data_IF_391631720696
#
_entry.id   IF_391631720696
#
_cell.length_a   1.000
_cell.length_b   1.000
_cell.length_c   1.000
_cell.angle_alpha   90.00
_cell.angle_beta   90.00
_cell.angle_gamma   90.00
#
_symmetry.space_group_name_H-M   'P 1'
#
loop_
_entity.id
_entity.type
_entity.pdbx_description
1 polymer ?
#
# COMPACT_ATOMS: atom_id res chain seq x y z
N UNK A 1 -50.92 55.38 51.31
CA UNK A 1 -50.31 55.85 52.50
C UNK A 1 -49.10 54.87 52.84
N UNK A 2 -48.02 55.05 52.49
CA UNK A 2 -46.38 54.80 52.98
C UNK A 2 -47.12 53.40 54.02
N UNK A 3 -46.32 52.57 54.50
CA UNK A 3 -44.99 51.80 54.25
C UNK A 3 -44.28 50.63 54.35
N UNK A 4 -43.16 50.43 53.83
CA UNK A 4 -42.70 48.82 53.64
C UNK A 4 -41.95 48.61 55.18
N UNK A 5 -42.01 47.42 55.08
CA UNK A 5 -40.55 46.65 55.77
C UNK A 5 -40.45 44.94 56.07
N UNK A 6 -39.87 44.27 55.28
CA UNK A 6 -38.97 43.23 56.20
C UNK A 6 -39.55 42.35 56.66
N UNK A 7 -39.64 40.49 56.65
CA UNK A 7 -38.74 39.84 57.07
C UNK A 7 -38.92 38.37 56.54
N UNK A 8 -37.78 37.81 56.24
CA UNK A 8 -37.51 36.16 55.57
C UNK A 8 -37.68 35.62 56.74
N UNK A 9 -38.12 34.35 56.21
CA UNK A 9 -37.85 32.46 56.70
C UNK A 9 -38.14 31.40 55.68
N UNK A 10 -37.68 31.37 54.52
CA UNK A 10 -37.02 30.16 54.60
C UNK A 10 -37.55 29.17 54.46
N UNK A 11 -38.22 28.46 53.52
CA UNK A 11 -38.38 26.70 52.76
C UNK A 11 -37.39 26.10 51.96
N UNK A 12 -36.87 24.85 53.00
CA UNK A 12 -35.94 24.45 51.98
C UNK A 12 -36.95 23.19 51.27
N UNK A 13 -36.20 23.50 49.59
CA UNK A 13 -36.49 22.51 49.05
C UNK A 13 -35.50 21.98 48.44
N UNK A 14 -35.16 20.07 48.82
CA UNK A 14 -34.40 19.35 48.33
C UNK A 14 -34.49 19.40 47.08
N UNK A 15 -33.69 19.66 46.17
CA UNK A 15 -33.50 19.67 44.53
C UNK A 15 -32.76 18.22 44.45
N UNK A 16 -33.33 16.97 44.02
CA UNK A 16 -32.80 15.74 43.45
C UNK A 16 -32.05 16.63 41.91
N UNK A 17 -30.84 16.61 42.03
CA UNK A 17 -29.97 16.74 40.70
C UNK A 17 -30.11 15.40 40.36
N UNK A 18 -30.25 14.98 39.38
CA UNK A 18 -29.93 14.23 38.41
C UNK A 18 -28.80 13.95 37.50
N UNK A 19 -27.58 14.25 38.11
CA UNK A 19 -26.41 13.57 37.47
C UNK A 19 -26.57 12.86 35.76
N UNK A 20 -26.75 13.66 34.86
CA UNK A 20 -26.59 13.14 33.29
C UNK A 20 -25.18 13.04 33.18
N UNK A 21 -24.36 12.28 33.62
CA UNK A 21 -22.88 12.18 33.16
C UNK A 21 -23.08 11.83 31.75
N UNK A 22 -22.87 12.07 31.22
CA UNK A 22 -22.20 12.37 29.50
C UNK A 22 -21.48 11.86 30.14
N UNK A 23 -21.29 10.28 29.20
CA UNK A 23 -20.13 9.72 28.85
C UNK A 23 -18.95 10.04 27.77
N UNK A 24 -18.46 11.52 27.91
CA UNK A 24 -17.76 11.83 26.87
C UNK A 24 -16.52 10.26 26.38
N UNK A 25 -17.25 9.32 25.54
CA UNK A 25 -16.10 8.88 24.81
C UNK A 25 -15.46 10.27 24.57
N UNK A 26 -14.34 9.92 24.85
CA UNK A 26 -12.61 10.63 24.12
C UNK A 26 -12.96 9.59 23.24
N UNK A 27 -12.83 9.56 22.35
CA UNK A 27 -12.60 9.32 21.20
C UNK A 27 -11.09 9.91 20.88
N UNK A 28 -10.10 9.26 21.65
CA UNK A 28 -8.62 9.33 21.87
C UNK A 28 -8.13 9.76 19.96
N UNK A 29 -8.75 11.27 20.12
CA UNK A 29 -7.86 11.92 18.46
C UNK A 29 -6.70 10.64 18.01
N UNK A 30 -6.65 10.35 17.25
CA UNK A 30 -5.71 9.06 17.08
C UNK A 30 -4.58 10.42 16.76
N UNK A 31 -3.04 10.49 17.23
CA UNK A 31 -1.99 11.53 17.28
C UNK A 31 -1.79 10.67 16.16
N UNK A 32 -1.92 11.29 14.85
CA UNK A 32 -1.32 10.82 13.21
C UNK A 32 -0.73 9.91 13.10
N UNK A 33 -0.86 8.99 12.72
CA UNK A 33 0.41 8.16 12.33
C UNK A 33 0.71 8.73 11.02
N UNK A 34 1.58 9.57 11.18
CA UNK A 34 2.47 10.77 10.10
C UNK A 34 3.36 9.24 9.14
N UNK A 35 2.94 8.99 8.45
CA UNK A 35 3.61 7.67 7.31
C UNK A 35 5.06 7.71 7.88
N UNK A 36 6.17 6.55 8.60
CA UNK A 36 6.92 6.50 8.95
C UNK A 36 8.09 7.07 8.26
N UNK A 37 9.07 7.94 8.28
CA UNK A 37 10.05 8.38 7.56
C UNK A 37 10.50 7.28 6.95
N UNK A 38 11.07 7.61 5.33
CA UNK A 38 11.47 6.63 4.61
C UNK A 38 12.43 6.10 5.60
N UNK A 39 13.33 4.70 5.44
CA UNK A 39 14.45 3.87 6.21
C UNK A 39 15.47 4.68 5.29
N UNK A 40 16.69 4.53 6.39
CA UNK A 40 18.45 4.95 5.85
C UNK A 40 18.72 4.50 4.73
N UNK A 41 18.03 3.29 4.30
CA UNK A 41 18.49 3.08 3.02
C UNK A 41 18.14 1.44 2.69
N UNK A 42 17.96 0.45 1.83
CA UNK A 42 17.21 -0.62 1.68
C UNK A 42 17.06 -1.18 2.70
N UNK A 43 16.13 -1.93 2.67
CA UNK A 43 15.73 -2.91 3.95
C UNK A 43 16.15 -4.89 3.20
N UNK A 44 17.08 -5.00 3.05
CA UNK A 44 17.13 -6.58 2.46
C UNK A 44 16.23 -7.24 3.46
N UNK A 45 15.62 -8.44 1.91
CA UNK A 45 15.09 -9.33 2.96
C UNK A 45 15.28 -10.32 3.36
N UNK A 46 14.92 -10.55 4.61
CA UNK A 46 15.20 -12.04 4.98
C UNK A 46 13.98 -12.62 5.51
N UNK A 47 13.70 -13.64 5.33
CA UNK A 47 14.86 -14.71 5.04
C UNK A 47 14.58 -13.44 3.22
N UNK A 48 15.90 -14.25 2.85
CA UNK A 48 16.18 -14.25 1.31
C UNK A 48 15.16 -15.05 0.20
N UNK A 49 14.03 -14.58 -0.48
CA UNK A 49 13.45 -15.11 -0.49
C UNK A 49 13.77 -15.57 -2.53
N UNK A 50 14.31 -14.10 -2.68
CA UNK A 50 14.65 -14.24 -4.15
C UNK A 50 16.28 -14.08 -4.70
N UNK A 51 16.31 -14.39 -5.83
CA UNK A 51 18.13 -14.96 -6.21
C UNK A 51 19.02 -12.75 -6.18
N UNK A 52 19.95 -12.82 -5.74
CA UNK A 52 21.05 -12.39 -5.44
C UNK A 52 21.98 -11.70 -6.74
N UNK A 53 21.23 -10.40 -6.87
CA UNK A 53 22.42 -9.82 -7.97
C UNK A 53 23.79 -10.37 -8.35
N UNK A 54 24.45 -10.41 -9.07
CA UNK A 54 25.52 -11.10 -9.26
C UNK A 54 25.93 -12.05 -8.66
N UNK A 55 25.33 -13.08 -7.91
CA UNK A 55 25.12 -14.34 -7.76
C UNK A 55 25.34 -15.07 -9.01
N UNK A 56 25.71 -15.86 -9.30
CA UNK A 56 26.19 -16.87 -9.75
C UNK A 56 25.45 -18.19 -9.29
N UNK A 57 24.12 -19.06 -9.93
CA UNK A 57 23.72 -20.05 -9.12
C UNK A 57 24.36 -21.14 -10.22
N UNK A 58 24.60 -22.95 -9.84
CA UNK A 58 24.75 -23.65 -10.27
C UNK A 58 23.59 -24.73 -10.66
N UNK A 59 23.95 -25.50 -11.73
CA UNK A 59 22.23 -25.96 -11.85
C UNK A 59 22.51 -27.36 -10.82
N UNK A 60 21.16 -27.05 -9.78
CA UNK A 60 21.49 -28.32 -9.16
C UNK A 60 21.37 -27.96 -7.63
N UNK A 61 21.99 -26.56 -7.84
CA UNK A 61 21.98 -25.97 -6.28
C UNK A 61 20.54 -26.17 -5.83
N UNK A 62 20.92 -25.70 -4.53
CA UNK A 62 19.66 -25.11 -3.94
C UNK A 62 19.46 -23.46 -4.40
N UNK A 63 17.90 -23.34 -4.25
CA UNK A 63 17.70 -21.94 -4.83
C UNK A 63 16.65 -21.34 -3.65
N UNK A 64 17.08 -19.90 -3.73
CA UNK A 64 16.30 -19.11 -2.85
C UNK A 64 13.74 -19.48 -3.34
N UNK A 65 13.98 -19.79 -1.77
CA UNK A 65 12.02 -19.99 -2.15
C UNK A 65 11.18 -19.62 -3.38
N UNK A 66 11.86 -18.68 -4.29
CA UNK A 66 10.90 -18.15 -5.28
C UNK A 66 11.18 -18.61 -6.48
N UNK A 67 12.38 -19.22 -6.67
CA UNK A 67 12.67 -20.07 -7.14
C UNK A 67 12.71 -21.34 -7.49
N UNK A 68 12.86 -22.08 -8.62
CA UNK A 68 13.05 -23.57 -9.02
C UNK A 68 13.69 -23.73 -10.41
N UNK A 69 14.64 -25.14 -10.39
CA UNK A 69 14.83 -25.14 -11.84
C UNK A 69 13.84 -26.40 -12.15
N UNK A 70 13.61 -25.66 -13.60
CA UNK A 70 13.14 -26.29 -15.07
C UNK A 70 13.91 -26.53 -15.75
N UNK A 71 13.89 -27.82 -16.45
CA UNK A 71 14.93 -28.19 -17.37
C UNK A 71 16.32 -27.53 -17.72
N UNK A 72 16.69 -27.48 -16.57
CA UNK A 72 18.26 -27.22 -15.92
C UNK A 72 18.54 -25.50 -15.90
N UNK A 73 17.53 -24.93 -16.39
CA UNK A 73 17.13 -23.32 -16.01
C UNK A 73 16.33 -22.33 -14.61
N UNK A 74 17.09 -21.34 -14.46
CA UNK A 74 16.38 -20.50 -13.39
C UNK A 74 14.52 -20.52 -13.65
N UNK A 75 13.62 -20.35 -12.99
CA UNK A 75 12.12 -20.50 -13.59
C UNK A 75 11.62 -19.96 -11.97
N UNK A 76 10.80 -18.74 -11.89
CA UNK A 76 10.05 -18.13 -11.33
C UNK A 76 9.37 -19.51 -10.80
N UNK A 77 8.83 -19.52 -9.30
CA UNK A 77 8.13 -20.49 -8.92
C UNK A 77 6.93 -19.38 -7.43
N UNK A 78 6.29 -18.63 -8.22
CA UNK A 78 5.78 -17.50 -7.23
C UNK A 78 5.01 -17.67 -6.44
N UNK A 79 4.12 -18.96 -6.96
CA UNK A 79 2.85 -19.33 -6.52
C UNK A 79 2.99 -20.44 -4.97
N UNK A 80 4.23 -20.49 -5.22
CA UNK A 80 4.75 -21.65 -4.05
C UNK A 80 4.66 -21.29 -2.66
N UNK A 81 3.86 -22.40 -2.23
CA UNK A 81 3.81 -21.96 -0.38
C UNK A 81 4.75 -21.75 0.04
N UNK A 82 6.58 -21.91 -0.07
CA UNK A 82 7.54 -21.53 0.26
C UNK A 82 7.79 -20.20 -0.33
N UNK A 83 7.79 -19.53 -1.49
CA UNK A 83 7.89 -18.82 -1.87
C UNK A 83 7.10 -17.14 -1.41
N UNK A 84 5.76 -17.71 -1.34
CA UNK A 84 4.71 -16.72 -0.55
C UNK A 84 4.84 -16.46 0.93
N UNK A 85 5.51 -17.60 1.46
CA UNK A 85 6.03 -17.65 3.25
C UNK A 85 7.56 -16.54 3.68
N UNK A 86 8.01 -17.34 2.86
CA UNK A 86 8.95 -16.29 2.98
C UNK A 86 9.20 -14.72 2.55
N UNK A 87 8.18 -14.42 1.22
CA UNK A 87 8.10 -13.00 1.31
C UNK A 87 7.06 -12.62 2.16
N UNK A 88 6.24 -12.71 3.01
CA UNK A 88 5.73 -12.51 3.87
C UNK A 88 6.41 -12.53 5.24
N UNK A 89 7.23 -13.34 5.75
CA UNK A 89 8.27 -12.94 6.55
C UNK A 89 8.89 -12.20 6.26
N UNK A 90 9.50 -11.58 5.21
CA UNK A 90 10.76 -10.77 4.66
C UNK A 90 9.80 -9.78 5.15
N UNK A 91 8.66 -9.09 4.43
CA UNK A 91 7.66 -7.99 5.11
C UNK A 91 7.01 -8.37 6.10
N UNK A 92 7.30 -9.21 7.14
CA UNK A 92 6.66 -8.66 8.29
C UNK A 92 8.08 -8.05 9.50
N UNK A 93 9.34 -8.82 8.75
CA UNK A 93 10.25 -8.14 9.66
C UNK A 93 10.54 -7.05 9.06
N UNK A 94 10.43 -6.60 7.97
CA UNK A 94 10.53 -4.89 7.42
C UNK A 94 9.64 -4.19 8.40
N UNK A 95 8.34 -4.71 8.64
CA UNK A 95 7.09 -3.93 8.98
C UNK A 95 7.77 -3.84 11.05
N UNK A 96 8.40 -4.69 11.75
CA UNK A 96 8.92 -4.99 12.86
C UNK A 96 10.26 -4.05 13.10
N UNK A 97 11.24 -3.68 11.88
CA UNK A 97 12.14 -2.16 12.06
C UNK A 97 11.51 -0.85 11.82
N UNK A 98 10.14 -0.70 11.35
CA UNK A 98 9.76 0.32 11.17
C UNK A 98 8.55 0.34 12.55
N UNK A 99 8.62 -0.64 13.20
CA UNK A 99 7.64 -0.34 14.34
C UNK A 99 6.46 -0.55 14.22
N UNK A 100 5.59 -0.94 13.15
CA UNK A 100 4.27 -1.17 12.80
C UNK A 100 3.99 -2.94 12.62
N UNK A 101 2.58 -3.06 12.94
CA UNK A 101 1.95 -4.26 13.06
C UNK A 101 2.77 -5.08 11.51
N UNK A 102 2.72 -6.47 11.80
CA UNK A 102 2.70 -7.28 11.06
C UNK A 102 1.22 -7.39 10.06
N UNK A 103 1.44 -7.20 8.74
CA UNK A 103 0.16 -7.40 8.11
C UNK A 103 -0.15 -9.27 8.01
N UNK A 104 -1.95 -9.73 7.47
CA UNK A 104 -1.73 -10.90 7.64
C UNK A 104 -3.10 -10.80 6.08
N UNK A 105 -2.92 -11.49 5.63
CA UNK A 105 -3.17 -11.85 4.03
C UNK A 105 -4.26 -12.30 4.06
N UNK A 106 -5.46 -12.12 2.95
CA UNK A 106 -6.75 -12.58 3.19
C UNK A 106 -6.32 -14.04 2.38
N UNK A 107 -7.98 -14.97 3.07
CA UNK A 107 -7.50 -16.23 3.47
C UNK A 107 -7.45 -17.21 1.71
N UNK A 108 -7.86 -16.04 0.46
CA UNK A 108 -7.81 -16.54 -0.79
C UNK A 108 -6.87 -15.61 -1.77
N UNK A 109 -5.64 -15.18 -0.90
CA UNK A 109 -4.84 -14.74 -1.42
C UNK A 109 -4.34 -15.07 -2.48
N UNK A 110 -3.64 -16.63 -2.83
CA UNK A 110 -3.13 -17.75 -3.83
C UNK A 110 -4.03 -17.71 -4.48
N UNK A 111 -4.83 -17.43 -4.71
CA UNK A 111 -6.39 -17.63 -5.54
C UNK A 111 -6.62 -16.01 -6.33
N UNK A 112 -6.66 -15.54 -5.90
CA UNK A 112 -6.44 -13.98 -6.26
C UNK A 112 -5.73 -13.78 -7.55
N UNK A 113 -6.04 -12.77 -8.69
CA UNK A 113 -5.15 -12.44 -9.97
C UNK A 113 -4.19 -11.65 -9.28
N UNK A 114 -3.00 -11.78 -10.24
CA UNK A 114 -1.58 -10.61 -9.68
C UNK A 114 -2.58 -9.02 -9.68
N UNK A 115 -3.35 -8.61 -10.20
CA UNK A 115 -3.58 -7.23 -10.00
C UNK A 115 -4.58 -7.26 -8.63
N UNK A 116 -5.29 -8.32 -8.14
CA UNK A 116 -6.01 -8.55 -7.24
C UNK A 116 -4.98 -8.56 -5.70
N UNK A 117 -3.95 -8.99 -6.00
CA UNK A 117 -2.80 -9.41 -5.57
C UNK A 117 -2.29 -8.04 -4.80
N UNK A 118 -1.98 -6.89 -5.46
CA UNK A 118 -1.10 -5.94 -6.10
C UNK A 118 -2.20 -4.84 -5.39
N UNK A 119 -3.24 -4.81 -5.24
CA UNK A 119 -4.37 -3.99 -4.10
C UNK A 119 -4.49 -4.30 -2.87
N UNK A 120 -4.38 -5.42 -2.58
CA UNK A 120 -4.57 -6.14 -1.36
C UNK A 120 -2.95 -5.65 -0.49
N UNK A 121 -2.09 -5.82 -0.97
CA UNK A 121 -0.52 -5.85 -0.76
C UNK A 121 -0.35 -3.87 -0.30
N UNK A 122 -0.95 -3.15 -1.48
CA UNK A 122 -1.20 -1.81 -1.39
C UNK A 122 -1.45 -1.58 0.00
N UNK A 123 -2.61 -1.76 -0.16
CA UNK A 123 -3.28 -1.61 1.35
C UNK A 123 -3.13 -1.99 2.53
N UNK A 124 -2.75 -2.95 2.41
CA UNK A 124 -1.42 -3.43 3.62
C UNK A 124 -0.63 -2.63 4.38
N UNK A 125 0.16 -1.82 3.22
CA UNK A 125 0.92 -1.14 3.58
C UNK A 125 0.68 0.51 3.89
N UNK A 126 -0.27 0.74 3.06
CA UNK A 126 -1.20 1.84 3.06
C UNK A 126 -1.97 2.40 4.90
N UNK A 127 -2.72 1.41 5.15
CA UNK A 127 -3.51 0.98 5.98
C UNK A 127 -2.69 1.26 7.38
N UNK A 128 -1.50 -0.23 7.58
CA UNK A 128 -0.86 -0.51 8.76
C UNK A 128 0.02 1.21 8.72
N UNK A 129 0.04 2.12 8.05
CA UNK A 129 0.90 3.48 8.35
C UNK A 129 -0.04 4.83 8.43
N UNK A 130 -1.91 4.18 8.65
CA UNK A 130 -2.54 4.76 8.71
C UNK A 130 -3.50 5.86 7.38
N UNK A 131 -2.55 5.42 6.46
CA UNK A 131 -3.25 5.92 5.11
C UNK A 131 -4.74 5.67 4.81
N UNK A 132 -5.78 6.07 4.34
CA UNK A 132 -6.88 5.40 3.82
C UNK A 132 -6.33 4.28 2.54
N UNK A 133 -6.83 3.28 2.87
CA UNK A 133 -6.75 2.31 1.77
C UNK A 133 -7.41 2.88 0.44
N UNK A 134 -6.83 2.50 -1.03
CA UNK A 134 -7.39 2.46 -2.09
C UNK A 134 -9.20 1.62 -1.99
N UNK A 135 -9.99 2.22 -2.98
CA UNK A 135 -11.34 1.46 -3.14
C UNK A 135 -11.49 0.41 -3.22
N UNK A 136 -10.56 0.08 -4.46
CA UNK A 136 -10.53 -0.98 -5.54
C UNK A 136 -10.01 -0.79 -7.17
N UNK A 137 -9.75 -1.89 -7.15
CA UNK A 137 -9.70 -1.83 -8.53
C UNK A 137 -10.28 -1.51 -9.90
N UNK A 138 -9.93 -0.94 -10.66
CA UNK A 138 -10.97 -0.10 -12.25
C UNK A 138 -10.42 -1.15 -13.13
N UNK A 139 -11.34 -1.80 -13.84
CA UNK A 139 -11.01 -1.82 -15.41
C UNK A 139 -10.70 -1.11 -16.17
N UNK A 140 -10.50 0.05 -16.25
CA UNK A 140 -10.03 1.53 -16.99
C UNK A 140 -8.61 1.94 -16.58
N UNK A 141 -8.18 1.69 -15.24
CA UNK A 141 -6.66 1.80 -14.89
C UNK A 141 -5.98 1.07 -14.90
N UNK A 142 -6.79 0.02 -14.79
CA UNK A 142 -5.96 -2.00 -15.42
C UNK A 142 -5.64 -1.44 -16.93
N UNK A 143 -6.43 -1.30 -17.74
CA UNK A 143 -5.62 -0.48 -19.27
C UNK A 143 -4.48 -0.02 -19.08
N UNK A 144 -4.33 1.14 -18.59
CA UNK A 144 -3.70 1.50 -18.15
C UNK A 144 -2.40 1.24 -17.72
N UNK A 145 -2.29 0.56 -16.52
CA UNK A 145 -1.50 -0.37 -16.02
C UNK A 145 -0.68 -1.18 -16.55
N UNK A 146 -1.43 -1.75 -17.28
CA UNK A 146 -1.40 -3.48 -18.17
C UNK A 146 -0.54 -2.58 -19.28
N UNK A 147 -0.66 -1.50 -19.88
CA UNK A 147 0.21 -0.97 -21.16
C UNK A 147 1.73 -0.72 -20.18
N UNK A 148 1.60 -0.28 -19.03
CA UNK A 148 2.83 0.17 -18.44
C UNK A 148 3.66 -1.38 -18.06
N UNK A 149 3.16 -2.09 -17.72
CA UNK A 149 3.69 -3.82 -17.66
C UNK A 149 3.97 -4.19 -18.85
N UNK A 150 3.52 -4.03 -20.02
CA UNK A 150 3.57 -4.12 -21.66
C UNK A 150 5.23 -3.74 -22.15
N UNK A 151 5.33 -2.45 -21.60
CA UNK A 151 6.22 -1.41 -22.03
C UNK A 151 7.47 -1.45 -21.03
N UNK A 152 7.23 -1.82 -19.64
CA UNK A 152 8.24 -2.20 -18.76
C UNK A 152 8.86 -0.97 -17.89
N UNK A 153 7.36 -0.02 -17.65
CA UNK A 153 7.91 1.45 -17.54
C UNK A 153 6.55 1.41 -16.67
N UNK A 154 6.54 2.86 -16.03
CA UNK A 154 5.62 3.70 -14.42
C UNK A 154 4.53 3.88 -15.75
N UNK A 155 3.17 3.28 -15.38
CA UNK A 155 2.01 3.73 -15.99
C UNK A 155 1.88 5.28 -16.10
N UNK A 156 0.96 6.14 -17.07
CA UNK A 156 0.73 7.24 -17.12
C UNK A 156 -0.66 7.20 -17.40
N UNK A 157 -1.24 8.46 -16.31
CA UNK A 157 -2.80 8.73 -16.65
C UNK A 157 -2.53 9.88 -18.09
N UNK A 158 -3.37 9.54 -18.62
CA UNK A 158 -3.58 10.90 -19.93
C UNK A 158 -4.23 11.65 -19.77
N UNK A 159 -4.04 12.62 -20.40
CA UNK A 159 -4.89 14.17 -20.53
C UNK A 159 -5.45 14.20 -22.16
N UNK A 160 -7.12 14.20 -22.09
CA UNK A 160 -8.05 14.08 -20.75
C UNK A 160 -8.17 12.23 -19.89
N UNK A 161 -8.58 12.74 -19.02
CA UNK A 161 -8.26 11.35 -18.36
C UNK A 161 -9.59 10.39 -18.50
N UNK A 162 -9.17 9.37 -18.92
CA UNK A 162 -9.31 8.15 -18.94
C UNK A 162 -10.16 7.26 -18.28
N UNK A 163 -10.02 7.76 -16.96
CA UNK A 163 -11.10 6.84 -15.71
C UNK A 163 -12.05 8.28 -15.32
N UNK A 164 -13.30 7.49 -15.47
CA UNK A 164 -13.97 8.26 -14.54
C UNK A 164 -14.14 8.77 -13.11
N UNK A 165 -14.68 9.97 -13.27
CA UNK A 165 -14.20 11.01 -11.31
C UNK A 165 -12.79 11.54 -11.08
N UNK A 166 -11.41 10.97 -12.15
CA UNK A 166 -10.50 10.84 -12.29
C UNK A 166 -10.12 12.75 -11.70
N UNK A 167 -9.15 13.43 -11.10
CA UNK A 167 -9.07 14.87 -10.37
C UNK A 167 -8.04 15.01 -11.09
N UNK A 168 -7.37 14.47 -12.02
CA UNK A 168 -5.89 14.77 -12.36
C UNK A 168 -4.48 14.49 -11.24
N UNK A 169 -4.95 13.77 -9.84
CA UNK A 169 -3.69 12.98 -9.04
C UNK A 169 -3.65 11.92 -9.31
N UNK A 170 -2.29 11.16 -9.55
CA UNK A 170 -2.41 10.41 -9.45
C UNK A 170 -0.78 9.92 -9.69
N UNK A 171 -0.32 8.66 -8.84
CA UNK A 171 1.01 8.14 -8.51
C UNK A 171 1.12 6.67 -9.28
N UNK A 172 2.01 5.88 -9.76
CA UNK A 172 2.25 4.73 -10.44
C UNK A 172 3.84 4.09 -10.28
N UNK A 173 3.82 2.72 -10.42
CA UNK A 173 4.95 2.06 -10.15
C UNK A 173 5.32 0.59 -10.96
N UNK A 174 6.33 0.72 -11.70
CA UNK A 174 6.09 -0.63 -12.06
C UNK A 174 7.39 -0.96 -11.73
N UNK A 175 7.63 -2.61 -11.46
CA UNK A 175 8.75 -3.41 -11.43
C UNK A 175 9.11 -4.43 -11.83
N UNK A 176 9.83 -5.53 -12.71
CA UNK A 176 10.59 -6.29 -12.84
C UNK A 176 10.69 -6.91 -11.20
N UNK A 177 9.82 -7.69 -11.29
CA UNK A 177 9.39 -9.01 -9.86
C UNK A 177 9.56 -10.31 -10.14
N UNK A 178 9.51 -11.19 -9.14
CA UNK A 178 9.41 -12.60 -9.05
C UNK A 178 7.52 -12.84 -8.79
N UNK A 179 6.83 -11.78 -7.90
CA UNK A 179 5.33 -12.10 -8.35
C UNK A 179 5.19 -10.78 -7.44
N UNK A 180 3.68 -10.45 -7.34
CA UNK A 180 3.21 -8.89 -6.60
C UNK A 180 3.58 -8.65 -5.34
N UNK A 181 4.28 -10.05 -4.12
CA UNK A 181 4.85 -9.53 -3.26
C UNK A 181 6.13 -8.83 -3.34
N UNK A 182 7.19 -9.54 -4.29
CA UNK A 182 8.57 -8.78 -4.41
C UNK A 182 8.16 -7.82 -5.11
N UNK A 183 7.29 -7.40 -5.97
CA UNK A 183 7.10 -6.18 -6.52
C UNK A 183 6.67 -5.08 -5.57
N UNK A 184 5.85 -5.54 -5.07
CA UNK A 184 5.41 -4.62 -3.72
C UNK A 184 6.39 -4.45 -2.55
N UNK A 185 7.48 -5.76 -1.89
CA UNK A 185 8.84 -5.53 -1.23
C UNK A 185 9.47 -4.61 -1.74
N UNK A 186 9.58 -4.30 -3.32
CA UNK A 186 10.56 -3.95 -4.09
C UNK A 186 10.40 -2.19 -3.92
N UNK A 187 9.24 -1.95 -4.32
CA UNK A 187 8.50 -0.77 -3.93
C UNK A 187 8.59 -0.25 -2.94
N UNK A 188 8.59 -0.73 -1.58
CA UNK A 188 8.33 -0.37 -0.14
C UNK A 188 9.88 -0.27 0.50
N UNK A 189 10.88 -0.97 -0.04
CA UNK A 189 12.13 -1.32 1.04
C UNK A 189 12.89 -1.73 0.37
N UNK A 190 13.33 -1.77 -1.20
CA UNK A 190 14.29 -1.77 -2.02
C UNK A 190 14.60 -0.56 -3.22
N UNK A 191 13.76 0.79 -2.49
CA UNK A 191 13.64 1.90 -3.54
C UNK A 191 14.45 2.60 -3.03
N UNK A 192 15.28 2.86 -2.07
CA UNK A 192 15.97 3.88 -1.74
C UNK A 192 17.81 3.40 -1.78
N UNK A 193 18.45 4.27 -1.79
CA UNK A 193 19.55 4.11 -2.00
C UNK A 193 20.43 3.05 -1.38
N UNK A 194 21.03 2.32 -2.15
CA UNK A 194 21.78 0.94 -1.53
C UNK A 194 23.55 1.40 -2.44
N UNK A 195 23.80 2.17 -3.24
CA UNK A 195 25.22 2.72 -3.67
C UNK A 195 25.15 2.37 -5.14
N UNK A 196 26.04 2.80 -5.63
CA UNK A 196 26.04 3.33 -7.01
C UNK A 196 25.73 1.45 -7.86
N UNK A 197 24.84 1.08 -8.52
CA UNK A 197 24.65 -0.28 -9.33
C UNK A 197 23.89 -1.17 -8.39
N UNK A 198 23.58 -0.40 -7.24
CA UNK A 198 22.82 -1.86 -6.04
C UNK A 198 21.54 -1.24 -5.41
N UNK A 199 21.10 -0.06 -6.21
CA UNK A 199 19.48 0.18 -6.24
C UNK A 199 19.03 -0.16 -7.52
N UNK A 200 17.64 -1.08 -7.09
CA UNK A 200 16.76 -1.33 -8.25
C UNK A 200 15.75 0.24 -8.75
N UNK A 201 15.90 1.34 -8.24
CA UNK A 201 15.39 2.07 -8.35
C UNK A 201 16.24 3.16 -9.58
N UNK A 202 16.06 3.34 -10.74
CA UNK A 202 16.95 4.11 -11.50
C UNK A 202 16.77 5.20 -11.25
N UNK A 203 15.65 6.34 -10.81
CA UNK A 203 15.64 7.46 -10.44
C UNK A 203 16.69 7.83 -9.18
N UNK A 204 16.94 6.94 -7.83
CA UNK A 204 17.73 6.71 -7.30
C UNK A 204 19.30 6.48 -7.48
N UNK A 205 19.52 8.15 -7.66
CA UNK A 205 21.17 8.06 -8.33
C UNK A 205 22.33 8.63 -7.36
N UNK A 206 21.79 9.13 -6.31
CA UNK A 206 22.51 9.03 -5.22
C UNK A 206 21.77 9.13 -3.73
N UNK A 207 22.48 8.71 -2.45
CA UNK A 207 21.93 8.87 -1.59
C UNK A 207 21.10 10.27 -0.93
N UNK A 208 21.04 11.16 -1.89
CA UNK A 208 20.05 12.42 -1.53
C UNK A 208 19.62 12.80 -3.20
N UNK A 209 19.49 12.08 -4.21
CA UNK A 209 18.63 11.76 -4.65
C UNK A 209 17.29 11.67 -4.99
N UNK A 210 16.41 13.16 -5.25
CA UNK A 210 14.35 13.25 -5.14
C UNK A 210 13.89 11.74 -5.40
N UNK A 211 14.65 10.90 -6.62
CA UNK A 211 14.13 9.62 -6.95
C UNK A 211 13.82 8.72 -6.08
N UNK A 212 14.54 8.59 -4.63
CA UNK A 212 15.16 7.67 -3.60
C UNK A 212 13.16 7.78 -2.62
N UNK A 213 13.00 6.30 -2.94
CA UNK A 213 11.82 6.04 -2.23
C UNK A 213 10.74 6.61 -2.97
N UNK A 214 10.35 7.27 -4.55
CA UNK A 214 9.80 7.40 -4.91
C UNK A 214 8.37 6.46 -4.96
N UNK A 215 8.79 5.34 -5.39
CA UNK A 215 7.80 4.03 -5.64
C UNK A 215 6.59 3.80 -4.10
N UNK A 216 7.61 3.60 -2.79
CA UNK A 216 7.30 4.11 -1.40
C UNK A 216 6.56 5.40 -1.58
N UNK A 217 6.62 5.91 -1.41
CA UNK A 217 5.85 7.81 -1.46
C UNK A 217 5.08 7.60 -2.55
N UNK A 218 4.98 6.89 -3.64
CA UNK A 218 3.48 6.77 -4.54
C UNK A 218 2.44 5.77 -4.08
N UNK A 219 3.05 4.76 -3.58
CA UNK A 219 1.95 3.68 -2.48
C UNK A 219 1.69 4.52 -1.22
N UNK A 220 2.53 5.37 -0.44
CA UNK A 220 1.92 5.93 0.77
C UNK A 220 1.26 7.05 0.38
N UNK A 221 0.88 7.68 -0.41
CA UNK A 221 0.63 8.83 -1.42
C UNK A 221 -0.50 9.40 -0.52
N UNK A 222 0.07 10.58 0.24
CA UNK A 222 -1.80 11.36 1.15
C UNK A 222 -2.25 11.37 0.12
N UNK A 223 -3.64 11.17 0.12
CA UNK A 223 -4.91 11.61 -0.62
C UNK A 223 -5.60 12.97 -0.33
N UNK A 224 -5.03 13.04 0.77
CA UNK A 224 -5.45 14.25 1.24
C UNK A 224 -4.54 15.93 0.41
N UNK A 225 -3.35 15.47 0.65
CA UNK A 225 -2.19 16.33 -0.16
C UNK A 225 -2.74 15.90 -1.89
N UNK A 226 -3.11 15.41 -2.36
CA UNK A 226 -3.36 15.63 -4.13
C UNK A 226 -4.33 16.32 -3.96
N UNK A 227 -4.60 17.51 -5.25
CA UNK A 227 -5.70 18.09 -5.82
C UNK A 227 -6.65 17.84 -6.17
N UNK A 228 -7.80 17.73 -4.49
CA UNK A 228 -8.89 17.39 -4.97
C UNK A 228 -9.61 18.87 -4.86
N UNK A 229 -10.38 19.13 -6.35
CA UNK A 229 -11.18 19.92 -6.36
C UNK A 229 -12.85 19.59 -5.64
N UNK A 230 -13.29 18.55 -4.81
CA UNK A 230 -14.12 18.23 -4.11
C UNK A 230 -14.55 18.33 -2.64
N UNK A 231 -15.50 18.24 -1.80
CA UNK A 231 -14.92 17.99 -0.53
C UNK A 231 -14.63 16.76 0.19
N UNK A 232 -14.29 15.82 -0.51
CA UNK A 232 -13.92 14.57 -0.29
C UNK A 232 -13.56 13.89 -2.00
N UNK A 233 -12.46 12.93 -1.71
CA UNK A 233 -11.67 12.36 -2.76
C UNK A 233 -11.17 11.26 -2.51
N UNK A 234 -11.01 10.08 -3.07
CA UNK A 234 -10.98 8.88 -2.86
C UNK A 234 -9.82 8.28 -3.77
N UNK A 235 -9.10 7.23 -3.78
CA UNK A 235 -8.28 6.46 -4.67
C UNK A 235 -8.96 5.23 -5.43
N UNK A 236 -8.87 5.15 -6.52
CA UNK A 236 -8.70 3.83 -7.32
C UNK A 236 -7.52 3.49 -7.56
N UNK A 237 -7.61 2.28 -8.02
CA UNK A 237 -6.22 1.32 -8.77
C UNK A 237 -6.73 0.63 -9.90
N UNK A 238 -5.48 1.03 -10.72
CA UNK A 238 -5.27 -0.51 -11.93
C UNK A 238 -4.19 -0.68 -11.58
N UNK A 239 -4.10 -2.24 -11.93
CA UNK A 239 -2.63 -2.60 -11.98
C UNK A 239 -2.41 -4.06 -13.47
N UNK A 240 -1.42 -4.17 -13.41
CA UNK A 240 -1.19 -5.05 -14.85
C UNK A 240 0.13 -5.59 -14.48
N UNK A 241 -0.36 -7.01 -15.31
CA UNK A 241 0.97 -8.23 -15.17
C UNK A 241 1.49 -8.43 -16.35
N UNK A 242 2.97 -8.81 -16.38
CA UNK A 242 3.41 -9.70 -17.85
C UNK A 242 4.13 -10.89 -17.43
N UNK A 243 3.86 -12.16 -17.97
CA UNK A 243 4.38 -13.02 -17.08
C UNK A 243 5.82 -13.09 -18.26
N UNK A 244 7.10 -12.85 -17.33
CA UNK A 244 8.57 -13.20 -18.17
C UNK A 244 8.96 -12.67 -18.70
N UNK A 245 8.54 -11.05 -18.99
CA UNK A 245 8.84 -10.26 -19.83
C UNK A 245 10.18 -9.67 -19.90
N UNK A 246 10.60 -9.58 -18.89
CA UNK A 246 11.38 -8.48 -18.33
C UNK A 246 12.94 -9.73 -18.12
N UNK A 247 13.47 -10.37 -19.29
CA UNK A 247 14.39 -11.34 -19.19
C UNK A 247 13.24 -12.93 -17.93
N UNK A 248 14.00 -12.57 -16.95
CA UNK A 248 12.82 -14.11 -16.06
C UNK A 248 12.00 -13.62 -14.82
N UNK A 249 12.28 -12.58 -15.06
CA UNK A 249 11.10 -11.94 -14.03
C UNK A 249 9.83 -11.69 -14.62
N UNK A 250 8.67 -11.16 -13.72
CA UNK A 250 7.79 -10.92 -14.82
C UNK A 250 7.32 -9.30 -14.42
N UNK A 251 6.66 -8.66 -15.11
CA UNK A 251 6.81 -7.47 -15.24
C UNK A 251 5.34 -7.45 -14.69
N UNK A 252 5.35 -5.94 -13.46
CA UNK A 252 4.44 -5.51 -12.90
C UNK A 252 4.35 -4.40 -12.97
N UNK A 253 2.98 -3.84 -12.77
CA UNK A 253 2.65 -2.00 -12.55
C UNK A 253 1.95 -1.86 -12.23
N UNK A 254 1.30 -0.67 -11.46
CA UNK A 254 -0.01 -0.52 -10.19
C UNK A 254 -0.15 1.16 -10.95
N UNK A 255 -1.36 1.66 -10.95
CA UNK A 255 -1.57 3.28 -11.33
C UNK A 255 -2.95 3.25 -10.46
N UNK A 256 -2.40 4.55 -9.52
CA UNK A 256 -3.52 4.80 -8.08
C UNK A 256 -3.37 6.29 -8.43
N UNK A 257 -4.92 6.80 -8.74
CA UNK A 257 -5.90 7.72 -9.23
C UNK A 257 -6.54 7.63 -8.11
N UNK A 258 -6.45 9.29 -7.86
CA UNK A 258 -7.58 10.36 -7.01
C UNK A 258 -8.99 10.64 -7.60
N UNK A 259 -9.88 10.44 -7.33
CA UNK A 259 -11.36 10.49 -7.95
C UNK A 259 -12.09 11.11 -7.11
N UNK A 260 -13.09 11.97 -7.62
CA UNK A 260 -14.16 12.49 -6.91
C UNK A 260 -15.10 12.62 -7.73
N UNK A 261 -16.62 12.65 -6.63
CA UNK A 261 -17.86 12.44 -6.95
C UNK A 261 -18.22 11.46 -8.13
N UNK A 262 -18.42 10.74 -8.97
CA UNK A 262 -19.07 9.51 -9.39
C UNK A 262 -17.78 8.95 -9.44
N UNK A 263 -17.35 7.60 -8.63
CA UNK A 263 -16.48 6.55 -8.89
C UNK A 263 -16.77 5.60 -10.15
N UNK A 264 -15.82 5.26 -11.00
CA UNK A 264 -15.52 4.56 -11.62
C UNK A 264 -16.02 2.76 -11.10
N UNK A 265 -16.74 1.91 -11.56
CA UNK A 265 -17.28 1.00 -11.40
C UNK A 265 -15.97 -0.05 -10.99
N UNK A 266 -15.84 -0.77 -9.75
CA UNK A 266 -14.76 -1.31 -9.35
C UNK A 266 -15.47 -2.84 -9.30
N UNK A 267 -14.60 -3.70 -10.19
CA UNK A 267 -14.42 -5.21 -9.78
C UNK A 267 -14.16 -6.18 -8.81
N UNK A 268 -12.99 -5.60 -7.93
CA UNK A 268 -12.31 -5.98 -7.03
C UNK A 268 -11.86 -4.68 -5.57
N UNK A 269 -12.30 -4.73 -4.20
CA UNK A 269 -12.54 -3.30 -3.48
C UNK A 269 -11.68 -4.28 -2.72
N UNK A 270 -10.97 -3.53 -1.50
CA UNK A 270 -10.29 -3.70 -0.20
C UNK A 270 -11.36 -3.99 0.94
N UNK A 271 -13.03 -4.00 0.54
CA UNK A 271 -13.66 -4.54 1.49
C UNK A 271 -14.07 -5.67 1.60
N UNK A 272 -13.72 -6.34 0.54
CA UNK A 272 -13.68 -7.79 -0.23
C UNK A 272 -12.54 -8.36 0.49
N UNK A 273 -11.18 -8.09 0.08
CA UNK A 273 -9.94 -8.47 0.81
C UNK A 273 -10.43 -8.13 2.22
N UNK A 274 -10.88 -7.43 2.81
CA UNK A 274 -11.12 -7.61 4.39
C UNK A 274 -12.27 -8.73 4.94
N UNK A 275 -13.02 -8.73 4.30
CA UNK A 275 -13.98 -9.95 4.48
C UNK A 275 -13.01 -11.25 3.93
N UNK A 276 -12.37 -10.99 3.32
CA UNK A 276 -11.81 -12.48 3.22
C UNK A 276 -10.47 -12.55 4.12
N UNK A 277 -10.13 -11.76 5.11
CA UNK A 277 -9.03 -11.54 5.79
C UNK A 277 -8.27 -11.09 6.44
N UNK A 278 -7.94 -10.27 5.37
CA UNK A 278 -6.96 -8.97 5.30
C UNK A 278 -7.24 -7.91 6.48
N UNK A 279 -5.81 -7.61 6.93
CA UNK A 279 -5.73 -7.04 7.94
C UNK A 279 -4.64 -6.47 8.83
N UNK A 280 -4.29 -5.31 9.45
CA UNK A 280 -3.13 -5.18 10.37
C UNK A 280 -2.83 -4.99 11.57
#
# INVERSE_FOLDING_TARGET
>A
MRKVTMARWAAAVAAVTALLTAASSNVASAAGIVPPRDPAGNVTAVPAYNTVAGRMYQVGAALPPCWQWRAGKLSPDAASTACVSAEIEATARAHRLEHIAAVALPRDFAHLSSEEQLLVLVDLERVSRGEAPVLGLTRAADALAQRGAQLNQDPVLPSPHAITGATGGWTANWAAAVSPLDANYSWMYLDGWAGVGKTFNYLCTSAHASGCWGHRNDILVNASQLPCYSTSCSLVMGAGSVPRHWSIYNSYSELIVQVAGTLPPMYYTWKQAVAAGAKV
#
